data_IF_183530372325
#
_entry.id   IF_183530372325
#
_cell.length_a   1.000
_cell.length_b   1.000
_cell.length_c   1.000
_cell.angle_alpha   90.00
_cell.angle_beta   90.00
_cell.angle_gamma   90.00
#
_symmetry.space_group_name_H-M   'P 1'
#
loop_
_entity.id
_entity.type
_entity.pdbx_description
1 polymer ?
#
# COMPACT_ATOMS: atom_id res chain seq x y z
N UNK A 1 7.30 -11.52 1.64
CA UNK A 1 6.27 -11.04 1.22
C UNK A 1 7.17 -9.28 0.64
N UNK A 2 7.94 -9.13 -0.12
CA UNK A 2 8.59 -7.48 -0.32
C UNK A 2 7.67 -6.86 -1.55
N UNK A 3 7.38 -8.15 -2.22
CA UNK A 3 6.95 -7.73 -3.87
C UNK A 3 5.41 -7.65 -4.12
N UNK A 4 4.90 -7.51 -2.83
CA UNK A 4 2.96 -8.14 -3.23
C UNK A 4 2.89 -6.42 -2.54
N UNK A 5 1.94 -5.90 -3.62
CA UNK A 5 1.18 -4.20 -3.70
C UNK A 5 -0.49 -4.72 -3.61
N UNK A 6 -1.16 -3.81 -2.74
CA UNK A 6 -2.16 -3.55 -2.75
C UNK A 6 -2.72 -1.84 -3.14
N UNK A 7 -3.79 -2.15 -4.17
CA UNK A 7 -4.28 -1.06 -4.83
C UNK A 7 -5.94 -0.66 -4.38
N UNK A 8 -6.60 0.15 -3.68
CA UNK A 8 -7.26 0.33 -3.01
C UNK A 8 -7.95 1.80 -4.30
N UNK A 9 -9.29 1.52 -4.03
CA UNK A 9 -10.86 1.79 -5.18
C UNK A 9 -10.58 1.59 -6.55
N UNK A 10 -10.21 0.81 -6.60
CA UNK A 10 -10.14 -0.02 -7.99
C UNK A 10 -11.66 -0.49 -8.75
N UNK A 11 -11.98 0.07 -9.46
CA UNK A 11 -13.50 -0.25 -9.67
C UNK A 11 -13.82 -1.81 -10.32
N UNK A 12 -14.91 -2.12 -9.48
CA UNK A 12 -15.02 -4.09 -10.09
C UNK A 12 -15.38 -4.30 -11.46
N UNK A 13 -14.38 -5.27 -11.86
CA UNK A 13 -15.11 -5.49 -13.45
C UNK A 13 -15.03 -7.06 -13.18
N UNK A 14 -16.75 -7.40 -13.20
CA UNK A 14 -17.52 -8.43 -13.56
C UNK A 14 -16.59 -9.28 -14.33
N UNK A 15 -16.21 -8.91 -15.72
CA UNK A 15 -15.07 -10.10 -16.37
C UNK A 15 -14.28 -9.31 -17.16
N UNK A 16 -13.22 -8.84 -16.74
CA UNK A 16 -12.16 -8.18 -16.95
C UNK A 16 -10.72 -8.77 -16.44
N UNK A 17 -10.03 -8.91 -17.56
CA UNK A 17 -8.50 -9.77 -16.76
C UNK A 17 -7.57 -8.77 -15.96
N UNK A 18 -7.77 -9.07 -14.41
CA UNK A 18 -7.17 -8.19 -13.34
C UNK A 18 -5.84 -7.43 -14.06
N UNK A 19 -4.96 -8.25 -14.44
CA UNK A 19 -3.20 -7.88 -14.61
C UNK A 19 -3.38 -7.13 -15.63
N UNK A 20 -4.79 -6.91 -16.87
CA UNK A 20 -4.61 -5.59 -17.54
C UNK A 20 -5.25 -4.49 -16.98
N UNK A 21 -5.77 -4.47 -16.30
CA UNK A 21 -6.36 -3.33 -15.48
C UNK A 21 -5.58 -2.78 -14.37
N UNK A 22 -4.58 -3.79 -14.19
CA UNK A 22 -3.00 -3.18 -12.92
C UNK A 22 -2.13 -2.41 -14.07
N UNK A 23 -2.02 -3.07 -15.60
CA UNK A 23 -0.96 -2.49 -15.99
C UNK A 23 -1.37 -0.97 -16.76
N UNK A 24 -2.74 -1.38 -17.06
CA UNK A 24 -3.44 0.44 -17.63
C UNK A 24 -3.32 1.11 -16.42
N UNK A 25 -3.61 1.15 -14.99
CA UNK A 25 -4.05 2.27 -14.07
C UNK A 25 -1.94 2.67 -13.81
N UNK A 26 -0.98 1.61 -14.34
CA UNK A 26 0.34 2.01 -13.91
C UNK A 26 0.87 2.84 -15.35
N UNK A 27 0.65 2.85 -16.66
CA UNK A 27 0.80 3.67 -17.61
C UNK A 27 -0.08 4.70 -17.46
N UNK A 28 -0.98 4.87 -17.26
CA UNK A 28 -2.10 5.75 -17.16
C UNK A 28 -2.04 7.00 -15.94
N UNK A 29 -1.34 6.03 -14.84
CA UNK A 29 -1.44 7.36 -13.31
C UNK A 29 -0.17 7.88 -12.46
N UNK A 30 0.51 6.74 -13.12
CA UNK A 30 1.64 6.87 -12.49
C UNK A 30 2.96 6.78 -13.90
N UNK A 31 2.25 6.53 -14.79
CA UNK A 31 3.03 7.40 -16.32
C UNK A 31 4.18 5.94 -16.56
N UNK A 32 4.55 4.86 -16.23
CA UNK A 32 5.40 4.25 -16.19
C UNK A 32 5.11 3.23 -17.29
N UNK A 33 6.63 2.74 -17.81
CA UNK A 33 6.38 1.86 -18.84
C UNK A 33 5.91 0.06 -18.29
N UNK A 34 5.35 -0.08 -18.58
CA UNK A 34 4.62 -1.69 -18.16
C UNK A 34 4.78 -2.94 -19.61
N UNK A 35 5.79 -2.52 -20.04
CA UNK A 35 6.22 -3.72 -21.41
C UNK A 35 7.10 -4.69 -20.53
N UNK A 36 8.07 -4.55 -19.62
CA UNK A 36 8.86 -5.19 -19.38
C UNK A 36 8.75 -5.73 -17.78
N UNK A 37 6.92 -5.29 -17.01
CA UNK A 37 6.66 -5.65 -15.73
C UNK A 37 6.10 -7.07 -15.70
N UNK A 38 6.41 -7.88 -14.79
CA UNK A 38 6.45 -9.03 -14.93
C UNK A 38 5.30 -10.02 -13.56
N UNK A 39 3.87 -9.17 -13.96
CA UNK A 39 3.20 -9.87 -12.54
C UNK A 39 2.98 -11.33 -12.32
N UNK A 40 3.03 -11.95 -11.44
CA UNK A 40 3.20 -13.62 -11.05
C UNK A 40 2.00 -13.50 -10.93
N UNK A 41 0.75 -12.74 -10.20
CA UNK A 41 -0.32 -13.17 -9.84
C UNK A 41 -1.04 -11.36 -9.27
N UNK A 42 -2.40 -10.90 -9.82
CA UNK A 42 -3.10 -10.16 -9.65
C UNK A 42 -4.50 -10.68 -9.70
N UNK A 43 -5.09 -10.64 -8.16
CA UNK A 43 -6.19 -10.99 -7.77
C UNK A 43 -7.10 -10.09 -6.63
N UNK A 44 -8.32 -9.70 -6.57
CA UNK A 44 -9.00 -9.33 -5.89
C UNK A 44 -9.45 -9.90 -4.18
N UNK A 45 -8.99 -8.96 -3.46
CA UNK A 45 -9.06 -9.48 -1.75
C UNK A 45 -10.45 -9.63 -1.52
N UNK A 46 -10.64 -11.05 -0.96
CA UNK A 46 -11.98 -11.32 -0.11
C UNK A 46 -13.64 -11.64 -1.48
N UNK A 47 -14.43 -12.24 -1.07
CA UNK A 47 -15.34 -12.67 -1.46
C UNK A 47 -16.52 -11.69 -2.18
N UNK A 48 -16.71 -11.76 -3.53
CA UNK A 48 -17.61 -10.28 -4.20
C UNK A 48 -18.88 -11.11 -3.19
N UNK A 49 -19.26 -9.62 -2.49
CA UNK A 49 -20.59 -9.50 -1.90
C UNK A 49 -21.82 -8.74 -3.48
N UNK A 50 -22.36 -9.50 -3.72
CA UNK A 50 -23.57 -9.36 -4.28
C UNK A 50 -24.78 -8.26 -3.70
N UNK A 51 -24.72 -8.19 -2.48
CA UNK A 51 -25.16 -7.05 -1.65
C UNK A 51 -25.06 -5.75 -1.75
N UNK A 52 -23.72 -5.35 -1.69
CA UNK A 52 -22.65 -4.32 -1.72
C UNK A 52 -22.37 -4.09 -2.78
N UNK A 53 -22.83 -3.44 -3.99
CA UNK A 53 -22.67 -3.03 -5.57
C UNK A 53 -21.04 -1.93 -5.38
N UNK A 54 -21.59 -1.26 -4.53
CA UNK A 54 -20.62 -0.11 -4.78
C UNK A 54 -19.09 -0.55 -3.48
N UNK A 55 -19.23 -2.04 -2.95
CA UNK A 55 -18.07 -1.68 -2.03
C UNK A 55 -16.70 -2.56 -3.36
N UNK A 56 -15.57 -1.67 -3.66
CA UNK A 56 -14.61 -1.96 -4.07
C UNK A 56 -13.61 -2.91 -3.63
N UNK A 57 -13.89 -3.79 -3.67
CA UNK A 57 -12.88 -5.10 -3.13
C UNK A 57 -11.20 -4.65 -3.42
N UNK A 58 -10.38 -4.34 -2.68
CA UNK A 58 -9.00 -3.97 -2.81
C UNK A 58 -8.11 -5.11 -3.47
N UNK A 59 -7.20 -4.77 -4.75
CA UNK A 59 -7.06 -5.67 -5.62
C UNK A 59 -5.23 -6.03 -5.30
N UNK A 60 -4.78 -7.62 -4.98
CA UNK A 60 -3.86 -7.68 -4.61
C UNK A 60 -2.86 -7.81 -6.03
N UNK A 61 -1.82 -7.35 -5.98
CA UNK A 61 -0.71 -7.87 -7.24
C UNK A 61 0.87 -8.43 -7.18
N UNK A 62 0.97 -9.01 -7.00
CA UNK A 62 2.11 -9.70 -7.04
C UNK A 62 3.05 -9.67 -8.05
N UNK A 63 4.44 -8.91 -7.75
CA UNK A 63 5.66 -8.76 -9.19
C UNK A 63 6.48 -9.95 -8.62
N UNK A 64 7.14 -10.52 -9.72
CA UNK A 64 7.97 -11.33 -9.43
C UNK A 64 9.39 -11.00 -9.14
N UNK A 65 9.37 -9.31 -9.49
CA UNK A 65 10.72 -8.35 -9.51
C UNK A 65 10.75 -7.77 -8.41
N UNK A 66 11.46 -7.26 -7.40
CA UNK A 66 11.49 -6.08 -6.17
C UNK A 66 11.39 -4.70 -7.17
N UNK A 67 12.37 -4.69 -8.13
CA UNK A 67 12.66 -3.61 -8.85
C UNK A 67 11.10 -2.76 -9.50
N UNK A 68 9.99 -3.57 -9.86
CA UNK A 68 9.22 -3.07 -10.27
C UNK A 68 8.49 -3.03 -9.16
N UNK A 69 8.20 -3.62 -7.90
CA UNK A 69 7.54 -3.21 -6.77
C UNK A 69 8.29 -1.41 -6.60
N UNK A 70 9.64 -1.63 -6.28
CA UNK A 70 9.93 -0.05 -6.11
C UNK A 70 9.80 1.19 -7.01
N UNK A 71 9.81 0.89 -7.90
CA UNK A 71 9.61 1.60 -9.45
C UNK A 71 8.21 2.18 -8.99
N UNK A 72 7.41 1.07 -8.97
CA UNK A 72 6.07 1.31 -8.40
C UNK A 72 5.47 2.38 -7.44
N UNK A 73 6.55 1.97 -5.87
CA UNK A 73 6.35 2.48 -4.72
C UNK A 73 6.94 4.11 -5.30
N UNK A 74 8.04 4.14 -5.64
CA UNK A 74 8.67 5.86 -5.88
C UNK A 74 7.64 6.42 -6.84
N UNK A 75 6.53 5.99 -7.86
CA UNK A 75 5.93 7.00 -8.31
C UNK A 75 4.50 6.66 -7.42
N UNK A 76 4.70 6.69 -6.68
CA UNK A 76 2.88 6.12 -5.90
C UNK A 76 2.19 8.00 -5.70
N UNK A 77 3.16 8.56 -5.37
CA UNK A 77 2.81 9.96 -4.66
C UNK A 77 2.24 10.72 -6.48
N UNK A 78 2.19 9.97 -7.26
CA UNK A 78 1.76 10.98 -8.83
C UNK A 78 0.08 10.68 -8.57
N UNK A 79 -0.44 9.41 -7.50
CA UNK A 79 -1.91 8.98 -7.26
C UNK A 79 -2.08 10.43 -6.74
N UNK A 80 -1.11 10.90 -5.93
CA UNK A 80 -1.76 12.39 -5.16
C UNK A 80 -3.02 13.09 -5.61
N UNK A 81 -4.17 12.89 -5.15
CA UNK A 81 -5.39 13.21 -5.88
C UNK A 81 -6.27 12.84 -6.68
N UNK A 82 -5.53 11.44 -7.05
CA UNK A 82 -6.30 10.15 -7.75
C UNK A 82 -7.49 9.64 -6.51
N UNK A 83 -8.21 9.11 -7.17
CA UNK A 83 -9.55 8.33 -6.19
C UNK A 83 -8.59 6.96 -5.90
N UNK A 84 -7.48 6.65 -6.62
CA UNK A 84 -6.79 5.56 -6.27
C UNK A 84 -5.72 5.48 -5.10
N UNK A 85 -5.57 4.63 -4.07
CA UNK A 85 -4.56 4.09 -3.21
C UNK A 85 -3.65 3.40 -3.76
N UNK A 86 -2.61 3.06 -3.41
CA UNK A 86 -1.22 2.05 -3.44
C UNK A 86 -0.83 2.18 -1.73
N UNK A 87 -0.58 0.98 -1.67
CA UNK A 87 0.40 0.50 -0.53
C UNK A 87 1.15 -0.50 -0.75
N UNK A 88 2.04 -1.23 -0.18
CA UNK A 88 2.67 -2.58 -0.01
C UNK A 88 1.81 -3.42 1.39
N UNK A 89 1.73 -4.49 0.97
CA UNK A 89 0.83 -5.62 1.38
C UNK A 89 1.67 -5.83 3.20
N UNK A 90 1.09 -5.56 4.11
CA UNK A 90 1.50 -5.59 5.29
C UNK A 90 0.56 -7.27 6.06
N UNK A 91 0.99 -7.61 6.85
CA UNK A 91 0.39 -8.14 7.65
C UNK A 91 -0.54 -7.72 8.21
N UNK A 92 -2.12 -8.20 8.99
CA UNK A 92 -3.42 -8.09 9.35
C UNK A 92 -3.01 -6.43 10.37
N UNK A 93 -2.01 -7.11 11.11
CA UNK A 93 -1.30 -6.43 12.74
C UNK A 93 -0.88 -4.84 12.24
N UNK A 94 -0.38 -4.97 11.52
CA UNK A 94 0.74 -4.00 11.18
C UNK A 94 -0.06 -3.17 10.02
N UNK A 95 -1.32 -3.95 9.00
CA UNK A 95 -2.18 -3.02 8.41
C UNK A 95 -3.59 -2.01 9.13
N UNK A 96 -3.85 -2.91 10.47
CA UNK A 96 -5.12 -2.23 11.19
C UNK A 96 -3.93 -1.37 11.62
N UNK A 97 -2.55 -1.50 12.59
CA UNK A 97 -2.13 -0.15 13.08
C UNK A 97 -2.12 1.02 12.23
N UNK A 98 -1.50 0.95 10.90
CA UNK A 98 -1.10 1.69 10.08
C UNK A 98 -2.50 2.97 9.34
N UNK A 99 -3.80 2.17 9.43
CA UNK A 99 -4.87 2.78 9.41
C UNK A 99 -5.60 3.07 10.67
N UNK A 100 -5.20 2.90 12.03
CA UNK A 100 -5.61 3.45 12.69
C UNK A 100 -4.61 4.89 12.97
N UNK A 101 -3.26 4.44 12.66
CA UNK A 101 -2.25 6.14 12.18
C UNK A 101 -2.93 7.24 11.47
N UNK A 102 -3.50 6.73 10.45
CA UNK A 102 -4.01 7.52 9.25
C UNK A 102 -4.95 8.30 9.83
N UNK A 103 -6.31 7.63 10.80
CA UNK A 103 -6.98 8.04 10.88
C UNK A 103 -7.00 9.03 12.07
N UNK A 104 -6.02 8.86 12.84
CA UNK A 104 -5.53 9.49 14.33
C UNK A 104 -5.56 10.97 13.87
N UNK A 105 -6.03 11.55 15.48
CA UNK A 105 -6.56 13.34 15.28
C UNK A 105 -5.18 14.08 14.90
N UNK A 106 -3.78 13.16 15.42
CA UNK A 106 -2.64 13.96 15.02
C UNK A 106 -2.30 13.99 13.65
N UNK A 107 -2.59 12.77 13.21
CA UNK A 107 -2.42 12.97 11.65
C UNK A 107 -3.19 13.84 10.82
N UNK A 108 -4.53 14.02 10.88
CA UNK A 108 -5.53 14.64 10.80
C UNK A 108 -5.22 16.42 11.00
N UNK A 109 -4.81 16.91 11.97
CA UNK A 109 -4.32 18.05 12.89
C UNK A 109 -2.91 18.41 11.60
N UNK A 110 -1.80 17.70 11.51
CA UNK A 110 -0.87 17.86 11.05
C UNK A 110 -1.06 18.02 9.45
N UNK A 111 -2.07 17.39 8.83
CA UNK A 111 -2.31 17.59 7.06
C UNK A 111 -3.28 18.56 7.35
N UNK A 112 -4.02 19.14 8.16
CA UNK A 112 -4.61 20.52 8.20
C UNK A 112 -3.56 21.99 8.12
N UNK A 113 -2.56 21.40 8.87
CA UNK A 113 -1.64 22.46 9.57
C UNK A 113 -0.44 22.46 7.76
N UNK A 114 -0.58 21.46 6.72
CA UNK A 114 -0.04 21.34 5.93
C UNK A 114 1.67 20.33 6.19
N UNK A 115 1.77 20.51 7.42
CA UNK A 115 2.81 19.32 7.81
C UNK A 115 3.05 18.19 6.71
N UNK A 116 4.24 18.04 7.07
CA UNK A 116 4.66 16.49 6.25
C UNK A 116 4.59 15.17 7.44
N UNK A 117 3.17 14.37 6.63
CA UNK A 117 2.52 13.28 7.53
C UNK A 117 3.55 12.06 6.52
N UNK A 118 3.76 11.23 7.01
CA UNK A 118 4.86 10.21 6.83
C UNK A 118 4.27 8.85 7.68
N UNK A 119 3.91 7.78 7.51
CA UNK A 119 3.88 6.45 8.45
C UNK A 119 4.85 5.52 7.86
N UNK A 120 5.63 5.46 8.59
CA UNK A 120 6.80 4.45 8.15
C UNK A 120 6.37 3.19 8.79
N UNK A 121 7.30 2.27 8.30
CA UNK A 121 7.18 0.88 8.70
C UNK A 121 7.72 0.68 9.99
N UNK A 122 7.49 -0.35 10.91
CA UNK A 122 6.24 -1.27 10.92
C UNK A 122 4.57 0.05 10.82
N UNK A 123 4.48 0.55 11.88
CA UNK A 123 3.44 1.66 12.02
C UNK A 123 3.75 2.93 12.67
N UNK A 124 4.48 3.55 12.60
CA UNK A 124 5.03 4.75 13.11
C UNK A 124 4.73 6.08 12.36
N UNK A 125 3.39 6.97 12.73
CA UNK A 125 3.53 8.09 12.83
C UNK A 125 4.79 9.45 12.88
N UNK A 126 5.12 9.82 11.69
CA UNK A 126 6.17 10.78 11.50
C UNK A 126 5.73 11.93 11.15
N UNK A 127 5.94 13.33 11.91
CA UNK A 127 5.57 14.95 11.47
C UNK A 127 6.62 15.87 11.36
N UNK A 128 7.08 16.21 10.14
CA UNK A 128 8.08 16.75 9.91
C UNK A 128 9.11 16.18 9.99
N UNK A 129 9.55 14.68 10.31
CA UNK A 129 10.61 13.99 10.23
C UNK A 129 10.91 13.65 11.65
N UNK A 130 9.74 13.88 13.16
CA UNK A 130 9.70 13.60 14.14
C UNK A 130 8.42 12.07 14.08
N UNK A 131 9.27 11.12 14.52
CA UNK A 131 8.41 9.92 15.48
C UNK A 131 7.39 10.74 16.43
N UNK A 132 5.58 10.77 16.21
CA UNK A 132 4.69 11.01 17.32
C UNK A 132 4.44 9.83 18.00
N UNK A 133 3.56 8.97 17.12
CA UNK A 133 3.55 7.54 17.74
C UNK A 133 3.72 6.35 16.89
N UNK A 134 4.48 5.39 17.90
CA UNK A 134 4.94 4.21 17.82
C UNK A 134 3.81 2.98 18.14
N UNK A 135 3.58 2.38 17.15
CA UNK A 135 2.66 1.35 17.15
C UNK A 135 3.00 -0.11 18.06
N UNK A 136 4.56 -0.25 17.33
CA UNK A 136 5.27 -1.31 17.51
C UNK A 136 6.86 -1.08 17.85
N UNK A 137 6.84 -0.20 19.58
CA UNK A 137 8.34 0.41 19.52
C UNK A 137 9.41 -0.71 19.99
N UNK A 138 9.17 -2.44 19.96
CA UNK A 138 9.76 -3.12 20.18
C UNK A 138 10.47 -3.90 18.97
N UNK A 139 9.55 -3.61 17.59
CA UNK A 139 9.95 -4.10 17.00
C UNK A 139 11.45 -4.48 16.25
N UNK A 140 12.18 -3.59 16.40
CA UNK A 140 13.17 -3.63 16.01
C UNK A 140 14.29 -4.23 16.52
N UNK A 141 14.08 -4.24 18.19
CA UNK A 141 14.48 -5.02 19.27
C UNK A 141 14.33 -7.32 19.02
N UNK A 142 13.58 -7.57 18.43
CA UNK A 142 12.74 -8.61 18.53
C UNK A 142 13.00 -8.77 16.99
N UNK A 143 13.91 -8.17 16.55
CA UNK A 143 14.05 -8.64 14.52
C UNK A 143 15.51 -8.75 15.04
N UNK A 144 15.80 -8.02 15.62
CA UNK A 144 17.89 -8.01 16.34
C UNK A 144 18.19 -9.52 17.30
N UNK A 145 17.19 -10.25 17.69
CA UNK A 145 17.66 -11.42 18.12
C UNK A 145 17.16 -12.44 17.53
N UNK A 146 16.70 -13.13 16.00
CA UNK A 146 16.26 -14.18 15.75
C UNK A 146 17.08 -14.01 14.17
N UNK A 147 18.24 -12.82 13.85
CA UNK A 147 19.15 -13.27 13.73
C UNK A 147 20.55 -14.54 14.18
N UNK A 148 20.23 -15.63 14.03
CA UNK A 148 21.49 -15.98 14.16
C UNK A 148 22.06 -15.82 14.25
N UNK A 149 23.30 -15.71 15.04
CA UNK A 149 24.66 -15.39 15.04
C UNK A 149 25.40 -16.54 14.38
N UNK A 150 25.05 -16.60 12.73
CA UNK A 150 26.60 -16.94 12.05
C UNK A 150 28.18 -16.97 12.42
#
# INVERSE_FOLDING_TARGET
>A
MRNNIVIYELTEILKGNCTQLVLNLFSEELDIDTSDMHIERAHRMGRFDRKCRDAKRHMVVRFRDNVDTETIMENAYKLKRSPFGLDRQYPKEISKARSSLFKSQEARNAAMKRHKVQIKYPARLCINGRTMIDMFPEWFQVLGHDRLVA
#
